data_IF_611588960160
#
_entry.id   IF_611588960160
#
_cell.length_a   1.000
_cell.length_b   1.000
_cell.length_c   1.000
_cell.angle_alpha   90.00
_cell.angle_beta   90.00
_cell.angle_gamma   90.00
#
_symmetry.space_group_name_H-M   'P 1'
#
loop_
_entity.id
_entity.type
_entity.pdbx_description
1 polymer ?
#
# COMPACT_ATOMS: atom_id res chain seq x y z
N UNK A 1 -10.05 32.09 17.21
CA UNK A 1 -8.69 31.41 16.47
C UNK A 1 -9.42 30.04 16.43
N UNK A 2 -9.65 29.37 14.93
CA UNK A 2 -9.19 28.02 14.73
C UNK A 2 -8.19 27.70 13.66
N UNK A 3 -7.18 27.94 13.22
CA UNK A 3 -5.95 27.87 12.30
C UNK A 3 -6.11 26.24 12.16
N UNK A 4 -6.46 25.88 11.55
CA UNK A 4 -6.97 24.21 11.05
C UNK A 4 -7.34 23.73 9.89
N UNK A 5 -7.61 25.10 8.90
CA UNK A 5 -8.04 23.95 7.22
C UNK A 5 -6.79 25.11 6.46
N UNK A 6 -5.29 24.93 7.32
CA UNK A 6 -4.15 25.05 6.29
C UNK A 6 -3.76 23.76 5.81
N UNK A 7 -4.20 23.08 4.32
CA UNK A 7 -3.63 22.40 3.74
C UNK A 7 -3.24 20.98 4.03
N UNK A 8 -4.15 20.36 4.50
CA UNK A 8 -4.38 18.88 4.73
C UNK A 8 -4.30 18.14 3.31
N UNK A 9 -2.90 17.81 3.33
CA UNK A 9 -2.82 16.84 2.44
C UNK A 9 -3.84 15.82 2.28
N UNK A 10 -4.04 15.40 0.32
CA UNK A 10 -4.98 14.72 -0.19
C UNK A 10 -5.20 13.48 0.51
N UNK A 11 -3.87 12.64 1.04
CA UNK A 11 -4.19 10.88 2.10
C UNK A 11 -4.98 11.70 3.30
N UNK A 12 -4.20 12.86 3.88
CA UNK A 12 -5.07 12.95 5.03
C UNK A 12 -6.70 12.90 5.30
N UNK A 13 -7.29 14.01 4.42
CA UNK A 13 -8.57 14.32 3.96
C UNK A 13 -9.10 12.51 3.95
N UNK A 14 -8.67 12.08 2.71
CA UNK A 14 -9.20 10.57 2.20
C UNK A 14 -9.18 9.66 3.20
N UNK A 15 -7.58 9.27 4.44
CA UNK A 15 -8.11 8.72 5.75
C UNK A 15 -9.37 9.00 6.73
N UNK A 16 -9.21 10.39 7.12
CA UNK A 16 -10.67 11.00 7.38
C UNK A 16 -11.81 10.27 7.34
N UNK A 17 -12.10 10.47 5.67
CA UNK A 17 -13.49 10.19 5.20
C UNK A 17 -13.39 8.50 5.15
N UNK A 18 -12.82 7.68 5.18
CA UNK A 18 -12.56 6.36 5.02
C UNK A 18 -12.99 6.27 6.67
N UNK A 19 -12.28 6.82 7.97
CA UNK A 19 -12.53 6.69 9.04
C UNK A 19 -13.85 6.74 9.37
N UNK A 20 -14.72 7.75 8.86
CA UNK A 20 -15.77 8.44 8.95
C UNK A 20 -16.77 6.93 8.51
N UNK A 21 -16.24 6.53 6.92
CA UNK A 21 -17.41 5.47 6.45
C UNK A 21 -16.97 4.25 7.55
N UNK A 22 -16.13 4.07 8.08
CA UNK A 22 -15.84 2.78 9.02
C UNK A 22 -16.42 2.73 10.20
N UNK A 23 -17.04 3.81 10.50
CA UNK A 23 -17.10 3.66 12.13
C UNK A 23 -18.61 3.28 12.46
N UNK A 24 -19.48 3.02 11.62
CA UNK A 24 -20.56 2.19 11.70
C UNK A 24 -20.78 0.87 11.46
N UNK A 25 -19.63 0.30 10.56
CA UNK A 25 -19.44 -1.04 9.93
C UNK A 25 -18.72 -1.50 11.51
N UNK A 26 -18.15 -0.64 11.76
CA UNK A 26 -17.20 -1.10 13.35
C UNK A 26 -17.84 -1.39 14.33
N UNK A 27 -18.89 -0.09 14.95
CA UNK A 27 -20.06 -0.10 15.73
C UNK A 27 -21.16 -2.03 15.45
N UNK A 28 -21.18 -1.94 14.57
CA UNK A 28 -22.07 -3.19 13.83
C UNK A 28 -20.93 -4.35 14.52
N UNK A 29 -20.00 -4.37 13.52
CA UNK A 29 -18.80 -5.68 13.97
C UNK A 29 -19.14 -6.14 15.60
N UNK A 30 -18.63 -4.96 16.80
CA UNK A 30 -19.17 -4.99 17.86
C UNK A 30 -19.47 -5.60 18.91
N UNK A 31 -20.79 -4.96 18.24
CA UNK A 31 -22.16 -5.68 18.37
C UNK A 31 -22.64 -7.09 17.92
N UNK A 32 -21.90 -7.96 17.03
CA UNK A 32 -22.17 -9.02 16.61
C UNK A 32 -22.62 -8.83 15.65
N UNK A 33 -23.32 -7.97 15.13
CA UNK A 33 -24.33 -7.70 13.71
C UNK A 33 -23.44 -7.83 12.54
N UNK A 34 -22.39 -8.79 12.14
CA UNK A 34 -21.83 -9.03 10.87
C UNK A 34 -22.17 -8.60 10.06
N UNK A 35 -23.57 -8.93 9.42
CA UNK A 35 -24.40 -9.42 7.98
C UNK A 35 -24.79 -7.55 8.18
N UNK A 36 -25.34 -7.02 8.42
CA UNK A 36 -25.52 -5.35 8.59
C UNK A 36 -24.30 -4.65 8.76
N UNK A 37 -22.85 -4.82 9.67
CA UNK A 37 -21.77 -4.54 9.07
C UNK A 37 -21.43 -4.55 7.44
N UNK A 38 -21.55 -5.87 7.03
CA UNK A 38 -21.24 -6.43 5.28
C UNK A 38 -22.23 -5.53 4.50
N UNK A 39 -23.22 -5.10 4.66
CA UNK A 39 -24.18 -4.40 4.21
C UNK A 39 -23.83 -2.88 4.14
N UNK A 40 -23.76 -2.28 4.95
CA UNK A 40 -23.17 -1.07 5.33
C UNK A 40 -21.39 -0.95 4.52
N UNK A 41 -20.81 -1.89 4.92
CA UNK A 41 -19.52 -1.50 3.91
C UNK A 41 -19.87 -1.90 2.22
N UNK A 42 -20.68 -2.90 1.93
CA UNK A 42 -20.89 -3.00 0.45
C UNK A 42 -22.07 -2.18 0.16
N UNK A 43 -22.70 -0.95 0.55
CA UNK A 43 -23.27 0.21 0.12
C UNK A 43 -22.62 1.55 0.13
N UNK A 44 -21.79 1.53 1.05
CA UNK A 44 -20.77 2.97 0.95
C UNK A 44 -20.06 3.27 -0.16
N UNK A 45 -20.20 4.00 -0.77
CA UNK A 45 -19.27 4.30 -2.05
C UNK A 45 -17.67 4.01 -1.80
N UNK A 46 -17.37 5.11 -0.41
CA UNK A 46 -15.92 4.59 -0.17
C UNK A 46 -15.20 3.29 0.00
N UNK A 47 -16.25 2.76 1.13
CA UNK A 47 -15.51 1.37 1.48
C UNK A 47 -16.05 -0.12 0.67
N UNK A 48 -17.14 0.53 -0.30
CA UNK A 48 -17.39 -0.72 -1.70
C UNK A 48 -16.28 -1.13 -2.19
N UNK A 49 -15.04 -0.31 -2.40
CA UNK A 49 -14.22 -0.63 -3.09
C UNK A 49 -13.07 -1.64 -2.53
N UNK A 50 -12.77 -1.61 -0.79
CA UNK A 50 -12.23 -2.28 -0.41
C UNK A 50 -12.38 -3.90 -0.04
N UNK A 51 -13.24 -4.69 -0.60
CA UNK A 51 -13.76 -5.88 -0.39
C UNK A 51 -13.82 -6.52 -1.61
N UNK A 52 -13.58 -7.60 -1.64
CA UNK A 52 -13.95 -8.57 -2.50
C UNK A 52 -15.62 -9.40 -2.52
N UNK A 53 -16.64 -9.18 -3.40
CA UNK A 53 -17.55 -9.76 -3.08
C UNK A 53 -17.63 -10.94 -2.26
N UNK A 54 -16.58 -11.75 -1.99
CA UNK A 54 -16.36 -13.16 -1.26
C UNK A 54 -16.08 -12.62 -0.22
N UNK A 55 -15.16 -11.56 0.25
CA UNK A 55 -15.07 -11.30 1.64
C UNK A 55 -16.30 -10.56 2.43
N UNK A 56 -17.54 -9.93 1.88
CA UNK A 56 -18.40 -9.39 2.02
C UNK A 56 -19.05 -10.19 2.77
N UNK A 57 -19.29 -11.30 1.79
CA UNK A 57 -20.18 -12.91 1.97
C UNK A 57 -19.60 -13.62 3.46
N UNK A 58 -18.25 -13.65 3.46
CA UNK A 58 -17.34 -14.10 4.72
C UNK A 58 -17.71 -13.37 5.72
N UNK A 59 -17.95 -12.08 5.85
CA UNK A 59 -17.96 -11.19 6.79
C UNK A 59 -19.53 -11.81 7.07
N UNK A 60 -20.48 -11.22 6.23
CA UNK A 60 -22.19 -11.82 6.67
C UNK A 60 -22.29 -13.26 7.11
N UNK A 61 -21.22 -14.12 7.35
CA UNK A 61 -21.24 -15.70 7.71
C UNK A 61 -20.65 -15.51 8.60
N UNK A 62 -19.73 -14.40 9.48
CA UNK A 62 -19.37 -14.72 10.65
C UNK A 62 -19.96 -15.09 11.64
N UNK A 63 -19.72 -16.06 12.48
CA UNK A 63 -20.38 -16.41 13.56
C UNK A 63 -19.62 -16.52 15.20
N UNK A 64 -18.57 -15.87 14.97
CA UNK A 64 -17.27 -16.22 16.18
C UNK A 64 -16.43 -14.95 16.05
N UNK A 65 -15.84 -13.88 17.14
CA UNK A 65 -15.08 -12.88 16.68
C UNK A 65 -13.32 -13.57 16.38
N UNK A 66 -13.44 -15.07 16.28
CA UNK A 66 -11.70 -15.70 15.55
C UNK A 66 -11.89 -15.83 14.94
N UNK A 67 -13.18 -15.79 13.47
CA UNK A 67 -13.61 -16.04 12.28
C UNK A 67 -13.23 -14.69 11.54
N UNK A 68 -13.28 -13.40 12.23
CA UNK A 68 -13.19 -12.05 11.59
C UNK A 68 -12.29 -11.96 11.27
N UNK A 69 -10.68 -12.17 12.05
CA UNK A 69 -9.91 -11.74 11.86
C UNK A 69 -8.92 -12.33 10.15
N UNK A 70 -9.55 -13.05 9.61
CA UNK A 70 -9.62 -13.22 7.88
C UNK A 70 -10.11 -12.19 7.54
N UNK A 71 -11.10 -11.92 7.48
CA UNK A 71 -12.42 -10.72 6.51
C UNK A 71 -11.09 -9.40 7.17
N UNK A 72 -10.68 -9.24 8.67
CA UNK A 72 -10.25 -7.81 8.79
C UNK A 72 -9.00 -7.66 8.21
N UNK A 73 -8.14 -8.66 8.28
CA UNK A 73 -6.90 -8.97 7.39
C UNK A 73 -7.13 -8.34 6.40
N UNK A 74 -7.94 -9.09 5.33
CA UNK A 74 -7.76 -8.70 4.24
C UNK A 74 -8.81 -7.52 3.64
N UNK A 75 -9.25 -6.99 4.26
CA UNK A 75 -10.09 -5.28 4.92
C UNK A 75 -8.46 -4.65 4.18
N UNK A 76 -7.45 -4.93 5.86
CA UNK A 76 -6.70 -3.92 6.10
C UNK A 76 -5.63 -3.85 5.07
N UNK A 77 -5.47 -5.04 4.34
CA UNK A 77 -4.73 -5.26 3.18
C UNK A 77 -5.16 -3.86 1.97
N UNK A 78 -6.24 -4.19 1.82
CA UNK A 78 -6.55 -3.69 0.59
C UNK A 78 -6.82 -2.38 1.21
N UNK A 79 -7.42 -1.66 2.15
CA UNK A 79 -7.10 -0.19 3.09
C UNK A 79 -5.53 0.38 3.04
N UNK A 80 -4.64 -0.44 3.16
CA UNK A 80 -3.36 0.28 3.40
C UNK A 80 -2.49 0.21 2.11
N UNK A 81 -3.30 -0.52 1.31
CA UNK A 81 -2.75 -0.08 -0.45
C UNK A 81 -3.42 1.11 -0.72
N UNK A 82 -4.56 1.38 -0.54
CA UNK A 82 -5.39 2.48 -1.07
C UNK A 82 -4.74 3.95 -0.50
N UNK A 83 -4.50 3.70 1.07
CA UNK A 83 -3.79 4.55 1.89
C UNK A 83 -2.69 4.85 0.84
N UNK A 84 -1.61 3.92 0.87
CA UNK A 84 -0.68 4.11 0.19
C UNK A 84 -0.49 4.53 -0.87
N UNK A 85 -1.10 4.25 -1.81
CA UNK A 85 -1.80 5.07 -3.02
C UNK A 85 -2.12 6.80 -2.87
N UNK A 86 -3.10 6.49 -2.03
CA UNK A 86 -4.07 7.74 -1.98
C UNK A 86 -2.81 9.22 -1.17
N UNK A 87 -1.63 8.71 -0.94
CA UNK A 87 -0.47 9.63 -0.59
C UNK A 87 0.62 9.77 -1.45
N UNK A 88 0.67 8.81 -2.65
CA UNK A 88 1.84 8.88 -3.73
C UNK A 88 0.74 10.04 -4.49
N UNK A 89 -0.17 9.78 -5.29
CA UNK A 89 -0.68 10.20 -5.67
C UNK A 89 -1.42 12.24 -5.05
N UNK A 90 -1.01 12.06 -3.72
CA UNK A 90 -1.04 13.56 -3.32
C UNK A 90 0.02 14.12 -2.81
N UNK A 91 1.48 13.26 -3.22
CA UNK A 91 2.77 13.96 -3.56
C UNK A 91 3.26 14.56 -5.17
N UNK A 92 2.17 13.97 -5.91
CA UNK A 92 2.26 13.95 -7.38
C UNK A 92 1.75 15.42 -7.49
N UNK A 93 1.26 15.68 -6.85
CA UNK A 93 -0.05 17.19 -6.89
C UNK A 93 1.02 18.25 -6.44
N UNK A 94 1.85 18.11 -5.33
CA UNK A 94 3.34 19.04 -5.04
C UNK A 94 3.90 19.60 -6.14
N UNK A 95 4.52 18.72 -6.85
CA UNK A 95 5.58 18.76 -8.03
C UNK A 95 4.89 18.98 -9.02
N UNK A 96 4.68 20.34 -9.50
CA UNK A 96 4.67 21.10 -11.08
C UNK A 96 5.02 19.90 -11.98
N UNK A 97 6.25 19.02 -12.02
CA UNK A 97 6.62 18.26 -13.12
C UNK A 97 5.63 17.17 -13.41
N UNK A 98 5.78 16.25 -14.68
CA UNK A 98 5.43 15.52 -14.48
C UNK A 98 5.96 13.67 -14.03
N UNK A 99 4.89 13.30 -13.48
CA UNK A 99 4.74 11.95 -12.78
C UNK A 99 6.10 11.45 -12.02
N UNK A 100 6.48 12.38 -11.05
CA UNK A 100 7.57 12.43 -10.48
C UNK A 100 7.76 11.03 -9.72
N UNK A 101 6.57 10.83 -9.07
CA UNK A 101 6.13 9.47 -7.97
C UNK A 101 5.63 8.66 -8.34
N UNK A 102 6.05 7.38 -9.18
CA UNK A 102 5.26 6.41 -9.52
C UNK A 102 5.46 5.49 -8.81
N UNK A 103 4.69 4.43 -7.76
CA UNK A 103 4.99 3.67 -7.11
C UNK A 103 5.22 2.26 -7.79
N UNK A 104 4.23 2.25 -9.19
CA UNK A 104 4.19 0.94 -9.76
C UNK A 104 5.70 0.80 -10.51
N UNK A 105 6.96 1.27 -10.32
CA UNK A 105 8.17 0.82 -10.61
C UNK A 105 8.54 0.37 -9.78
N UNK A 106 8.06 0.26 -8.31
CA UNK A 106 8.50 -0.96 -7.22
C UNK A 106 7.88 -2.36 -7.64
N UNK A 107 6.81 -2.40 -8.60
CA UNK A 107 5.95 -3.75 -8.83
C UNK A 107 7.06 -4.66 -10.14
N UNK A 108 6.90 -3.47 -11.03
CA UNK A 108 7.56 -4.25 -12.11
C UNK A 108 8.82 -3.51 -12.62
N UNK A 109 9.67 -3.77 -13.01
CA UNK A 109 10.62 -3.52 -13.68
C UNK A 109 10.49 -3.06 -15.31
N UNK A 110 11.38 -2.10 -15.93
CA UNK A 110 11.21 -1.60 -16.94
C UNK A 110 10.65 -2.35 -18.63
N UNK A 111 11.15 -4.37 -18.19
CA UNK A 111 10.67 -4.98 -19.09
C UNK A 111 9.27 -5.37 -18.76
N UNK A 112 8.57 -4.90 -17.86
CA UNK A 112 7.36 -5.91 -16.93
C UNK A 112 7.50 -6.93 -16.12
N UNK A 113 9.13 -7.22 -15.76
CA UNK A 113 9.25 -8.25 -14.94
C UNK A 113 9.04 -8.06 -13.64
N UNK A 114 8.25 -9.00 -12.89
CA UNK A 114 8.04 -9.15 -11.38
C UNK A 114 8.94 -9.23 -10.20
N UNK A 115 9.74 -8.40 -10.07
CA UNK A 115 11.02 -8.43 -8.93
C UNK A 115 10.65 -7.98 -8.02
N UNK A 116 11.07 -8.43 -6.76
CA UNK A 116 11.10 -8.04 -5.28
C UNK A 116 11.17 -6.32 -4.92
N UNK A 117 9.87 -5.58 -4.31
CA UNK A 117 10.33 -4.18 -3.90
C UNK A 117 11.44 -3.82 -3.44
N UNK A 118 12.55 -4.38 -2.82
CA UNK A 118 13.96 -3.98 -2.37
C UNK A 118 14.58 -4.07 -3.46
N UNK A 119 14.71 -4.46 -4.41
CA UNK A 119 14.95 -4.95 -5.79
C UNK A 119 15.21 -3.67 -6.67
N UNK A 120 13.66 -3.39 -6.45
CA UNK A 120 13.11 -2.49 -7.63
C UNK A 120 13.44 -1.52 -7.17
N UNK A 121 13.39 -0.79 -5.58
CA UNK A 121 13.92 -0.03 -4.97
C UNK A 121 15.56 0.33 -4.83
N UNK A 122 16.46 -0.45 -4.75
CA UNK A 122 18.12 -0.49 -5.25
C UNK A 122 18.25 -0.02 -6.69
N UNK A 123 17.43 -0.67 -7.93
CA UNK A 123 17.18 -0.46 -9.11
C UNK A 123 17.16 1.63 -9.27
N UNK A 124 15.93 1.67 -8.73
CA UNK A 124 15.66 3.34 -8.20
C UNK A 124 16.86 3.98 -7.88
N UNK A 125 17.29 3.55 -6.79
CA UNK A 125 18.43 4.18 -6.38
C UNK A 125 19.37 4.60 -7.30
N UNK A 126 19.86 3.09 -7.78
CA UNK A 126 20.91 3.37 -8.70
C UNK A 126 21.02 3.98 -10.00
N UNK A 127 19.60 4.31 -10.55
CA UNK A 127 19.35 5.26 -11.43
C UNK A 127 19.39 6.65 -11.19
N UNK A 128 19.23 7.09 -9.92
CA UNK A 128 19.04 8.27 -9.76
C UNK A 128 20.65 8.97 -9.23
N UNK A 129 21.17 7.72 -8.50
CA UNK A 129 22.64 8.55 -8.18
C UNK A 129 23.55 8.64 -9.03
N UNK A 130 23.10 7.97 -10.58
CA UNK A 130 23.71 7.96 -12.24
C UNK A 130 24.63 7.26 -11.88
N UNK A 131 24.70 6.01 -11.46
CA UNK A 131 26.24 5.33 -11.08
C UNK A 131 26.10 4.40 -12.07
N UNK A 132 27.42 4.07 -12.68
CA UNK A 132 27.19 2.55 -13.87
C UNK A 132 27.57 1.21 -12.99
N UNK A 133 27.78 1.61 -11.78
CA UNK A 133 27.84 -0.27 -11.24
C UNK A 133 27.65 0.48 -9.59
N UNK A 134 27.74 -1.25 -8.77
CA UNK A 134 27.53 -0.82 -7.55
C UNK A 134 29.18 -0.50 -6.98
N UNK A 135 29.59 -0.75 -7.56
CA UNK A 135 31.23 -0.62 -7.20
C UNK A 135 31.64 0.98 -7.69
N UNK A 136 31.47 1.57 -8.16
CA UNK A 136 31.50 3.28 -8.25
C UNK A 136 30.98 3.37 -7.20
N UNK A 137 29.90 3.58 -7.23
CA UNK A 137 28.88 3.50 -5.72
C UNK A 137 29.29 3.26 -4.54
N UNK A 138 29.96 2.21 -4.06
CA UNK A 138 30.50 1.88 -2.70
C UNK A 138 31.68 2.75 -3.04
N UNK A 139 32.66 3.07 -3.85
CA UNK A 139 33.77 3.93 -3.81
C UNK A 139 33.46 5.56 -3.60
N UNK A 140 32.13 5.66 -4.62
CA UNK A 140 31.97 7.10 -3.99
C UNK A 140 31.68 7.56 -2.54
N UNK A 141 30.76 6.36 -1.78
CA UNK A 141 30.74 6.31 -0.84
C UNK A 141 31.35 5.64 0.52
N UNK A 142 32.46 5.37 0.30
CA UNK A 142 33.62 5.09 1.00
C UNK A 142 34.61 6.61 1.29
N UNK A 143 34.11 7.71 1.33
CA UNK A 143 34.74 8.96 1.31
C UNK A 143 34.25 9.48 2.20
N UNK A 144 33.49 8.49 3.15
CA UNK A 144 32.72 8.89 4.74
C UNK A 144 32.91 7.79 5.52
N UNK A 145 32.93 8.40 6.90
CA UNK A 145 33.51 6.80 8.17
C UNK A 145 32.07 6.02 8.32
N UNK A 146 30.79 6.48 7.76
CA UNK A 146 29.23 5.23 7.46
C UNK A 146 29.64 4.72 6.12
N UNK A 147 31.29 3.70 5.73
CA UNK A 147 30.79 3.09 4.26
C UNK A 147 29.77 2.67 4.13
N UNK A 148 28.97 2.35 3.25
CA UNK A 148 27.91 1.48 2.88
C UNK A 148 28.81 0.63 1.50
N UNK A 149 29.10 -0.76 2.22
CA UNK A 149 30.16 -1.44 1.15
C UNK A 149 29.76 -2.11 0.32
N UNK A 150 30.38 -2.88 -0.84
CA UNK A 150 29.79 -3.43 -1.59
C UNK A 150 29.29 -4.80 -1.62
N UNK A 151 29.03 -5.33 -0.68
CA UNK A 151 28.81 -6.79 -0.30
C UNK A 151 27.08 -6.48 -0.02
N UNK A 152 26.73 -5.13 1.27
CA UNK A 152 25.42 -4.41 1.10
C UNK A 152 25.00 -4.35 -0.03
N UNK A 153 25.34 -3.60 -0.95
CA UNK A 153 24.78 -3.21 -2.05
C UNK A 153 24.23 -4.52 -2.83
N UNK A 154 25.14 -5.33 -2.90
CA UNK A 154 25.19 -6.60 -3.29
C UNK A 154 23.51 -7.26 -3.06
N UNK A 155 23.83 -7.26 -1.13
CA UNK A 155 22.36 -7.87 -0.73
C UNK A 155 21.27 -6.72 -1.01
N UNK A 156 21.33 -5.94 -0.90
CA UNK A 156 19.60 -4.95 -1.68
C UNK A 156 19.68 -4.99 -3.04
N UNK A 157 20.88 -5.21 -4.13
CA UNK A 157 20.46 -5.75 -5.29
C UNK A 157 19.62 -7.53 -5.68
N UNK A 158 19.64 -8.43 -4.93
CA UNK A 158 19.30 -9.24 -4.77
C UNK A 158 18.02 -9.94 -3.75
N UNK A 159 17.62 -8.82 -3.06
CA UNK A 159 16.49 -8.51 -2.18
C UNK A 159 16.62 -8.91 -0.72
N UNK A 160 18.16 -9.38 -0.74
CA UNK A 160 17.96 -10.74 0.79
C UNK A 160 17.86 -8.93 1.87
N UNK A 161 18.24 -7.96 1.78
CA UNK A 161 18.21 -6.87 3.00
C UNK A 161 17.67 -5.73 2.44
N UNK A 162 17.16 -4.93 2.89
CA UNK A 162 17.00 -3.78 2.91
C UNK A 162 17.14 -2.73 3.16
N UNK A 163 17.52 -1.66 2.95
CA UNK A 163 18.57 -0.28 3.33
C UNK A 163 17.43 0.30 4.26
N UNK A 164 18.12 0.84 5.72
CA UNK A 164 17.67 1.30 6.44
C UNK A 164 17.59 2.72 6.02
N UNK A 165 16.92 4.16 7.26
CA UNK A 165 16.89 5.17 6.69
C UNK A 165 18.40 6.04 6.71
N UNK A 166 18.67 5.30 7.53
CA UNK A 166 20.50 6.51 7.57
C UNK A 166 21.26 5.58 6.63
N UNK A 167 21.50 4.95 6.14
CA UNK A 167 21.79 4.56 4.97
C UNK A 167 21.27 4.96 3.18
N UNK A 168 20.34 5.49 3.57
CA UNK A 168 19.23 6.27 2.14
C UNK A 168 19.80 7.42 2.27
N UNK A 169 19.99 7.88 3.61
CA UNK A 169 20.09 9.58 3.95
C UNK A 169 21.74 9.62 3.43
N UNK A 170 22.74 8.42 3.34
CA UNK A 170 23.81 9.33 3.09
C UNK A 170 24.03 8.76 1.47
N UNK A 171 23.07 8.43 0.81
CA UNK A 171 23.35 8.03 -0.21
C UNK A 171 22.54 9.22 -1.00
N UNK A 172 21.63 9.76 -0.64
CA UNK A 172 20.82 11.05 -0.91
C UNK A 172 21.96 12.14 -1.18
N UNK A 173 22.09 12.10 0.44
CA UNK A 173 23.36 13.38 0.33
C UNK A 173 24.28 13.37 -0.43
N UNK A 174 24.85 12.31 -1.01
CA UNK A 174 26.05 12.03 -1.57
C UNK A 174 25.84 12.32 -3.26
N UNK A 175 25.05 11.85 -4.03
CA UNK A 175 24.56 11.35 -5.04
C UNK A 175 23.16 12.32 -5.79
N UNK A 176 22.34 12.38 -4.87
CA UNK A 176 20.87 13.02 -5.22
C UNK A 176 19.98 13.96 -4.20
N UNK A 177 21.25 14.95 -4.11
CA UNK A 177 20.54 15.72 -2.26
C UNK A 177 18.80 16.27 -2.84
N UNK A 178 18.62 16.66 -4.10
CA UNK A 178 17.90 17.63 -4.88
C UNK A 178 16.35 16.52 -5.22
N UNK A 179 16.47 15.26 -4.43
CA UNK A 179 15.72 13.88 -4.89
C UNK A 179 15.01 13.28 -3.32
N UNK A 180 15.76 14.22 -2.26
CA UNK A 180 15.53 13.62 -0.73
C UNK A 180 14.25 13.01 -0.58
N UNK A 181 13.26 14.06 -1.01
CA UNK A 181 11.30 13.73 -0.46
C UNK A 181 10.70 12.45 -1.54
N UNK A 182 11.51 12.59 -3.09
CA UNK A 182 11.46 11.21 -3.86
C UNK A 182 11.68 9.90 -3.04
N UNK A 183 12.97 10.30 -3.38
CA UNK A 183 13.77 9.32 -2.59
C UNK A 183 13.28 8.24 -0.89
N UNK A 184 13.13 9.57 -0.12
CA UNK A 184 12.45 8.84 1.38
C UNK A 184 10.72 8.36 1.09
N UNK A 185 10.04 8.77 0.02
CA UNK A 185 9.13 8.06 -0.14
C UNK A 185 8.70 7.00 -0.57
N UNK A 186 9.87 6.40 -2.37
CA UNK A 186 9.88 5.90 -2.37
C UNK A 186 10.49 4.06 -1.54
N UNK A 187 11.36 4.69 -0.30
CA UNK A 187 12.03 3.61 0.67
C UNK A 187 10.76 3.16 1.56
N UNK A 188 9.70 4.33 2.14
CA UNK A 188 8.66 3.89 2.94
C UNK A 188 7.79 2.95 2.53
N UNK A 189 7.26 3.54 0.85
CA UNK A 189 6.69 2.67 0.14
C UNK A 189 6.99 1.16 0.19
N UNK A 190 8.19 0.94 -0.37
CA UNK A 190 9.15 -0.36 -0.23
C UNK A 190 8.63 -0.93 1.17
N UNK A 191 9.24 -0.77 1.88
CA UNK A 191 9.35 -1.03 3.30
C UNK A 191 7.56 -1.39 3.56
N UNK A 192 6.32 -0.45 3.49
CA UNK A 192 5.34 -0.76 3.57
C UNK A 192 4.98 -1.98 3.29
N UNK A 193 5.14 -1.97 1.96
CA UNK A 193 4.48 -3.47 0.58
C UNK A 193 5.74 -4.80 1.33
N UNK A 194 6.76 -4.46 1.50
CA UNK A 194 7.59 -5.74 1.93
C UNK A 194 6.93 -6.29 3.45
N UNK A 195 6.33 -5.56 4.04
CA UNK A 195 6.16 -5.68 5.69
C UNK A 195 4.46 -6.44 5.54
N UNK A 196 4.01 -6.08 4.48
CA UNK A 196 2.47 -6.20 3.90
C UNK A 196 2.45 -7.99 3.54
N UNK A 197 3.61 -7.96 2.81
CA UNK A 197 3.85 -9.21 1.63
C UNK A 197 4.58 -10.31 2.71
N UNK A 198 5.09 -9.92 3.68
CA UNK A 198 5.68 -11.11 4.46
C UNK A 198 4.53 -11.27 5.82
N UNK A 199 3.56 -10.56 5.94
CA UNK A 199 2.15 -10.87 6.83
C UNK A 199 1.40 -11.56 6.17
N UNK A 200 1.27 -11.02 4.90
CA UNK A 200 -0.23 -11.56 4.44
C UNK A 200 0.17 -13.06 4.00
N UNK A 201 1.72 -13.19 3.27
CA UNK A 201 2.03 -14.77 2.76
C UNK A 201 1.91 -15.59 4.28
N UNK A 202 2.86 -15.05 5.46
CA UNK A 202 2.67 -15.73 6.75
C UNK A 202 1.03 -16.23 6.97
N UNK A 203 0.13 -15.52 6.58
CA UNK A 203 -1.41 -15.78 6.80
C UNK A 203 -1.76 -16.66 5.62
N UNK A 204 -1.61 -16.52 4.26
CA UNK A 204 -2.17 -17.66 3.35
C UNK A 204 -1.12 -18.89 3.63
N UNK A 205 -0.01 -18.76 3.79
CA UNK A 205 0.66 -20.07 4.35
C UNK A 205 0.13 -20.52 5.59
N UNK A 206 -0.58 -19.82 6.64
CA UNK A 206 -1.27 -21.17 7.84
C UNK A 206 -2.75 -21.36 7.14
N UNK A 207 -3.34 -20.32 6.36
CA UNK A 207 -4.78 -20.52 6.27
C UNK A 207 -5.01 -22.03 5.11
N UNK A 208 -3.65 -22.14 3.91
CA UNK A 208 -3.58 -22.99 3.55
C UNK A 208 -3.52 -24.66 4.09
N UNK A 209 -2.75 -24.52 5.32
CA UNK A 209 -2.94 -25.80 6.43
C UNK A 209 -4.20 -25.99 7.26
N UNK A 210 -5.11 -24.99 7.01
CA UNK A 210 -6.28 -24.72 7.44
C UNK A 210 -7.60 -25.78 6.63
N UNK A 211 -7.20 -24.60 5.40
CA UNK A 211 -7.96 -25.07 4.09
C UNK A 211 -8.57 -26.57 4.05
N UNK A 212 -7.62 -27.34 4.23
CA UNK A 212 -8.11 -29.16 4.22
C UNK A 212 -9.59 -29.41 5.03
N UNK A 213 -9.69 -28.67 6.01
CA UNK A 213 -11.04 -28.82 6.37
C UNK A 213 -12.87 -28.64 6.07
N UNK A 214 -13.39 -29.18 5.58
CA UNK A 214 -14.49 -29.07 5.00
C UNK A 214 -15.47 -27.56 5.41
N UNK A 215 -15.83 -26.78 4.43
CA UNK A 215 -16.55 -25.45 5.25
C UNK A 215 -15.44 -24.77 5.60
N UNK A 216 -14.15 -24.64 5.61
CA UNK A 216 -13.16 -23.44 6.50
C UNK A 216 -13.43 -22.84 5.57
N UNK A 217 -12.80 -22.70 3.98
CA UNK A 217 -12.56 -21.72 2.76
C UNK A 217 -13.67 -21.03 2.14
N UNK A 218 -15.12 -21.10 3.29
CA UNK A 218 -16.44 -20.43 2.78
C UNK A 218 -16.44 -19.41 4.24
N UNK A 219 -15.50 -19.88 5.29
CA UNK A 219 -15.71 -18.89 6.99
C UNK A 219 -14.55 -18.64 6.49
N UNK A 220 -13.07 -18.61 5.79
CA UNK A 220 -11.82 -17.83 5.75
C UNK A 220 -11.59 -16.75 4.47
N UNK A 221 -12.88 -16.87 3.64
CA UNK A 221 -12.50 -16.10 2.38
C UNK A 221 -11.75 -14.44 2.79
N UNK A 222 -11.24 -14.26 1.84
CA UNK A 222 -10.53 -14.66 0.35
C UNK A 222 -9.41 -15.82 0.54
N UNK A 223 -8.99 -15.88 1.65
CA UNK A 223 -8.00 -16.98 1.87
C UNK A 223 -8.30 -18.79 1.33
N UNK A 224 -7.14 -19.56 0.96
CA UNK A 224 -6.16 -19.41 1.10
C UNK A 224 -5.59 -18.28 -0.14
N UNK A 225 -6.59 -18.31 -0.92
CA UNK A 225 -6.17 -16.83 -2.24
C UNK A 225 -5.97 -15.35 -1.35
N UNK A 226 -5.34 -14.57 -1.89
CA UNK A 226 -5.32 -13.10 -1.72
C UNK A 226 -6.61 -12.45 -2.19
N UNK A 227 -7.33 -11.53 -1.58
CA UNK A 227 -8.35 -10.77 -2.31
C UNK A 227 -9.04 -10.71 -3.77
N UNK A 228 -9.58 -10.58 -3.64
CA UNK A 228 -9.89 -10.97 -5.61
C UNK A 228 -9.51 -12.12 -6.45
N UNK A 229 -8.81 -13.49 -5.46
CA UNK A 229 -8.35 -14.24 -5.79
C UNK A 229 -7.04 -14.50 -6.70
N UNK A 230 -6.09 -13.42 -6.56
CA UNK A 230 -4.88 -13.36 -6.62
C UNK A 230 -3.89 -14.73 -6.17
N UNK A 231 -3.42 -15.06 -6.36
CA UNK A 231 -2.17 -16.23 -6.27
C UNK A 231 -1.47 -15.50 -5.38
N UNK A 232 -0.82 -15.08 -5.40
CA UNK A 232 0.63 -14.14 -4.46
C UNK A 232 0.58 -12.74 -3.74
N UNK A 233 1.10 -12.68 -3.06
CA UNK A 233 1.40 -11.03 -2.76
C UNK A 233 1.57 -9.87 -3.84
N UNK A 234 2.63 -10.28 -4.47
CA UNK A 234 3.34 -9.67 -5.84
C UNK A 234 2.24 -9.78 -7.24
N UNK A 235 1.48 -10.60 -7.15
CA UNK A 235 0.02 -10.68 -7.94
C UNK A 235 -0.45 -9.47 -7.80
N UNK A 236 -1.13 -9.77 -6.74
CA UNK A 236 -2.15 -8.98 -5.72
C UNK A 236 -1.80 -7.64 -5.99
N UNK A 237 -0.28 -6.95 -5.59
CA UNK A 237 -0.05 -5.84 -5.51
C UNK A 237 0.12 -5.25 -6.88
N UNK A 238 0.28 -5.59 -7.64
CA UNK A 238 0.50 -5.68 -9.73
C UNK A 238 -0.64 -5.25 -9.70
N UNK A 239 -1.87 -6.23 -9.15
CA UNK A 239 -3.31 -5.58 -10.04
C UNK A 239 -3.82 -4.79 -8.77
N UNK A 240 -3.66 -4.37 -7.97
CA UNK A 240 -4.55 -3.77 -7.15
C UNK A 240 -4.08 -1.98 -6.28
N UNK A 241 -2.61 -2.32 -6.72
CA UNK A 241 -1.93 -0.88 -7.02
C UNK A 241 -2.26 -0.20 -7.73
N UNK A 242 -1.87 -0.04 -8.94
CA UNK A 242 -2.55 0.54 -10.39
C UNK A 242 -4.31 1.19 -10.15
N UNK A 243 -5.10 0.08 -10.18
CA UNK A 243 -6.10 0.16 -9.36
C UNK A 243 -6.79 1.32 -8.38
N UNK A 244 -5.99 1.19 -7.28
CA UNK A 244 -6.03 2.48 -6.48
C UNK A 244 -5.30 3.73 -6.72
N UNK A 245 -4.12 3.91 -7.28
CA UNK A 245 -3.95 4.75 -8.20
C UNK A 245 -5.02 5.44 -8.45
N UNK A 246 -5.25 4.40 -10.08
CA UNK A 246 -5.96 5.26 -10.84
C UNK A 246 -7.29 5.77 -10.31
N UNK A 247 -8.19 4.82 -8.75
CA UNK A 247 -9.23 5.20 -8.39
C UNK A 247 -8.76 7.01 -7.28
N UNK A 248 -7.70 7.34 -6.97
CA UNK A 248 -7.48 8.40 -6.28
C UNK A 248 -7.36 9.41 -7.28
N UNK A 249 -6.53 9.03 -8.16
CA UNK A 249 -6.51 10.33 -9.39
C UNK A 249 -7.84 10.83 -10.03
N UNK A 250 -9.09 9.63 -9.85
CA UNK A 250 -10.29 9.75 -10.68
C UNK A 250 -10.95 11.01 -9.20
N UNK A 251 -10.68 10.67 -8.29
CA UNK A 251 -11.62 11.37 -7.38
C UNK A 251 -10.96 12.81 -6.81
N UNK A 252 -9.53 13.15 -7.48
CA UNK A 252 -9.26 14.33 -6.94
C UNK A 252 -9.65 15.08 -8.65
N UNK A 253 -9.64 14.25 -9.47
CA UNK A 253 -9.95 14.71 -10.68
C UNK A 253 -11.56 15.70 -10.61
N UNK A 254 -12.42 14.64 -10.05
CA UNK A 254 -13.47 15.17 -9.71
C UNK A 254 -14.08 16.34 -9.08
N UNK A 255 -12.78 16.31 -7.91
CA UNK A 255 -13.12 17.12 -6.88
C UNK A 255 -12.56 18.33 -7.38
N UNK A 256 -11.52 18.43 -8.48
CA UNK A 256 -11.29 20.17 -9.30
C UNK A 256 -12.20 20.22 -10.13
N UNK A 257 -12.86 19.63 -10.42
CA UNK A 257 -14.25 19.96 -11.47
C UNK A 257 -15.65 20.04 -11.07
N UNK A 258 -15.52 19.68 -9.37
CA UNK A 258 -17.10 20.19 -8.95
C UNK A 258 -16.34 19.89 -7.31
N UNK A 259 -15.96 21.15 -6.74
CA UNK A 259 -15.42 21.08 -5.33
C UNK A 259 -16.33 20.86 -4.58
N UNK A 260 -17.86 20.88 -4.60
CA UNK A 260 -18.77 20.30 -3.55
C UNK A 260 -19.23 18.59 -3.97
N UNK A 261 -18.62 18.02 -5.21
CA UNK A 261 -19.39 16.60 -4.83
C UNK A 261 -17.67 15.55 -4.49
N UNK A 262 -16.66 16.49 -4.42
CA UNK A 262 -15.87 15.64 -3.28
C UNK A 262 -16.01 15.58 -2.06
N UNK A 263 -17.65 15.99 -1.24
CA UNK A 263 -17.49 15.98 -0.14
C UNK A 263 -18.68 15.72 0.56
N UNK A 264 -19.64 14.81 -0.67
CA UNK A 264 -21.03 14.12 -0.86
C UNK A 264 -20.23 12.41 -0.74
N UNK A 265 -20.07 11.89 0.08
CA UNK A 265 -20.06 10.42 0.96
C UNK A 265 -20.34 10.46 2.01
N UNK A 266 -20.91 11.21 2.88
CA UNK A 266 -21.73 11.05 4.53
C UNK A 266 -23.13 11.13 3.88
N UNK A 267 -24.21 10.17 4.47
CA UNK A 267 -25.51 10.27 4.32
C UNK A 267 -26.46 10.47 2.99
N UNK A 268 -26.58 9.47 2.44
CA UNK A 268 -27.50 9.88 1.55
C UNK A 268 -28.72 8.56 1.73
N UNK A 269 -29.62 8.34 2.62
CA UNK A 269 -30.50 7.49 2.34
C UNK A 269 -30.11 5.79 3.23
#
# INVERSE_FOLDING_TARGET
>A
MRKTDEERSYSSHYLMTLSEALWNPETLIQSGEFAAAARGLYRNKVTAELASPEMYFALAAVTSRRRLVCVQWAITLETTMSLLAAWCVGMQMKSSDEITHDLTSLIADEDGRRVGFGRSFFRFLMHLAKQKSMGALSDHLSQVDDSIDIQTLKRWSAGQTLPDETQVRVIIQRCCPDDEERIMSMHWAMRCLSLLGYISESFVSNAVLHAKTPGAQEQCAPWPYFPFGYESFHDWAAGRLPFWCQYHLDKLAAAKINPAASLEGGAND
#
